data_IF_314459921610
#
_entry.id   IF_314459921610
#
_cell.length_a   1.000
_cell.length_b   1.000
_cell.length_c   1.000
_cell.angle_alpha   90.00
_cell.angle_beta   90.00
_cell.angle_gamma   90.00
#
_symmetry.space_group_name_H-M   'P 1'
#
loop_
_entity.id
_entity.type
_entity.pdbx_description
1 polymer ?
#
# COMPACT_ATOMS: atom_id res chain seq x y z
N UNK A 1 -8.53 5.93 21.36
CA UNK A 1 -9.35 4.39 21.20
C UNK A 1 -9.77 4.18 19.67
N UNK A 2 -8.94 2.54 19.65
CA UNK A 2 -8.63 2.43 18.24
C UNK A 2 -10.29 1.57 17.87
N UNK A 3 -10.45 2.42 16.70
CA UNK A 3 -11.94 1.66 15.96
C UNK A 3 -11.10 0.67 15.26
N UNK A 4 -11.59 -0.68 15.42
CA UNK A 4 -11.41 -2.03 15.33
C UNK A 4 -12.66 -1.78 13.56
N UNK A 5 -11.09 -2.07 12.98
CA UNK A 5 -11.44 -1.80 11.57
C UNK A 5 -12.02 -3.64 11.14
N UNK A 6 -13.05 -3.82 10.65
CA UNK A 6 -13.51 -5.46 10.31
C UNK A 6 -12.28 -5.98 9.48
N UNK A 7 -11.67 -6.79 10.01
CA UNK A 7 -11.37 -8.44 9.25
C UNK A 7 -9.58 -7.89 9.73
N UNK A 8 -9.13 -6.91 10.52
CA UNK A 8 -7.76 -6.66 10.83
C UNK A 8 -7.98 -6.57 13.05
N UNK A 9 -8.60 -7.50 13.24
CA UNK A 9 -9.15 -7.60 14.25
C UNK A 9 -8.44 -8.81 15.17
N UNK A 10 -7.94 -9.35 14.00
CA UNK A 10 -6.52 -10.63 14.71
C UNK A 10 -5.23 -10.12 15.00
N UNK A 11 -4.94 -8.66 14.00
CA UNK A 11 -3.85 -8.16 15.00
C UNK A 11 -3.77 -7.59 16.24
N UNK A 12 -2.28 -7.10 16.50
CA UNK A 12 -1.52 -6.46 17.46
C UNK A 12 -1.65 -5.01 16.95
N UNK A 13 -1.83 -3.98 17.96
CA UNK A 13 -1.66 -2.47 17.84
C UNK A 13 -0.28 -2.46 16.63
N UNK A 14 1.04 -2.54 17.24
CA UNK A 14 2.15 -2.84 16.34
C UNK A 14 2.10 -3.29 14.80
N UNK A 15 0.91 -4.52 14.79
CA UNK A 15 1.11 -4.76 13.49
C UNK A 15 0.13 -4.14 12.79
N UNK A 16 -0.87 -3.31 13.22
CA UNK A 16 -1.73 -3.27 12.52
C UNK A 16 -1.11 -1.67 11.98
N UNK A 17 -0.59 -0.72 13.23
CA UNK A 17 0.51 0.19 12.90
C UNK A 17 1.67 0.21 11.56
N UNK A 18 2.13 -0.90 11.34
CA UNK A 18 3.00 -1.18 10.50
C UNK A 18 2.19 -1.41 8.80
N UNK A 19 1.05 -1.60 8.63
CA UNK A 19 0.36 -1.78 7.96
C UNK A 19 -0.41 -0.46 7.30
N UNK A 20 -0.82 0.67 8.46
CA UNK A 20 -0.89 1.66 8.15
C UNK A 20 0.82 3.04 8.02
N UNK A 21 1.26 2.47 8.23
CA UNK A 21 2.94 2.85 7.97
C UNK A 21 2.85 2.63 6.32
N UNK A 22 2.53 1.49 6.07
CA UNK A 22 3.21 1.10 4.45
C UNK A 22 2.96 2.16 3.55
N UNK A 23 1.99 2.21 3.18
CA UNK A 23 1.68 4.29 2.13
C UNK A 23 2.90 4.34 2.14
N UNK A 24 2.88 5.29 3.52
CA UNK A 24 4.12 6.69 3.54
C UNK A 24 5.41 6.19 3.20
N UNK A 25 5.87 4.41 4.04
CA UNK A 25 7.21 3.98 3.90
C UNK A 25 7.12 3.74 2.14
N UNK A 26 6.27 2.70 1.52
CA UNK A 26 6.36 3.22 -0.11
C UNK A 26 6.42 4.14 -1.43
N UNK A 27 5.81 5.75 -0.38
CA UNK A 27 5.89 6.33 -1.09
C UNK A 27 7.30 7.29 -1.17
N UNK A 28 7.99 7.16 0.36
CA UNK A 28 9.04 7.80 -0.08
C UNK A 28 10.26 6.69 -0.57
N UNK A 29 10.12 5.33 -0.60
CA UNK A 29 10.68 4.64 -1.01
C UNK A 29 11.39 4.33 -2.47
N UNK A 30 9.78 4.97 -3.17
CA UNK A 30 9.43 5.02 -4.53
C UNK A 30 10.37 6.30 -4.69
N UNK A 31 9.29 7.28 -4.81
CA UNK A 31 9.51 8.63 -5.02
C UNK A 31 10.28 9.29 -4.61
N UNK A 32 11.19 9.07 -3.23
CA UNK A 32 12.63 9.51 -3.26
C UNK A 32 13.63 8.67 -3.61
N UNK A 33 13.57 7.95 -4.44
CA UNK A 33 14.41 6.97 -4.57
C UNK A 33 15.81 7.63 -5.12
N UNK A 34 15.98 8.83 -5.98
CA UNK A 34 16.73 9.33 -6.60
C UNK A 34 17.11 10.73 -5.64
N UNK A 35 16.78 10.71 -4.52
CA UNK A 35 17.53 11.79 -3.33
C UNK A 35 16.07 12.53 -2.87
N UNK A 36 15.41 13.62 -3.47
CA UNK A 36 14.20 14.11 -2.64
C UNK A 36 12.63 14.18 -3.12
N UNK A 37 11.80 13.50 -2.20
CA UNK A 37 10.06 13.24 -2.18
C UNK A 37 9.98 14.89 -2.77
N UNK A 38 9.50 15.37 -3.79
CA UNK A 38 9.28 16.47 -4.37
C UNK A 38 7.59 16.59 -3.68
N UNK A 39 7.14 17.91 -3.90
CA UNK A 39 6.04 18.38 -3.57
C UNK A 39 4.67 17.94 -4.20
N UNK A 40 4.49 17.37 -5.97
CA UNK A 40 4.26 16.75 -6.91
C UNK A 40 3.85 15.53 -6.67
N UNK A 41 5.07 14.52 -6.31
CA UNK A 41 5.00 12.95 -6.14
C UNK A 41 4.03 12.75 -4.91
N UNK A 42 4.21 13.77 -3.54
CA UNK A 42 3.37 13.80 -2.14
C UNK A 42 2.06 14.03 -2.73
N UNK A 43 1.60 14.79 -3.11
CA UNK A 43 0.28 15.37 -3.55
C UNK A 43 -0.05 14.35 -4.52
N UNK A 44 -0.01 13.54 -5.20
CA UNK A 44 -0.24 12.46 -6.08
C UNK A 44 -0.18 11.42 -5.34
N UNK A 45 0.42 10.92 -4.34
CA UNK A 45 -0.06 9.74 -3.95
C UNK A 45 -1.11 9.80 -2.63
N UNK A 46 -1.28 11.02 -2.55
CA UNK A 46 -2.24 11.09 -1.24
C UNK A 46 -3.52 11.34 -2.38
N UNK A 47 -3.98 11.81 -3.09
CA UNK A 47 -4.90 12.18 -4.77
C UNK A 47 -5.38 10.05 -4.54
N UNK A 48 -4.12 9.41 -5.20
CA UNK A 48 -4.54 7.86 -4.90
C UNK A 48 -4.92 6.78 -4.00
N UNK A 49 -4.61 7.26 -3.06
CA UNK A 49 -4.88 6.99 -1.93
C UNK A 49 -6.39 7.43 -1.35
N UNK A 50 -6.84 8.62 -1.53
CA UNK A 50 -8.00 9.25 -1.75
C UNK A 50 -9.38 8.24 -2.35
N UNK A 51 -8.81 7.89 -3.87
CA UNK A 51 -10.07 7.16 -3.90
C UNK A 51 -9.85 5.86 -4.09
N UNK A 52 -9.33 5.10 -3.08
CA UNK A 52 -9.19 4.03 -2.45
C UNK A 52 -10.30 4.05 -1.58
N UNK A 53 -10.85 5.14 -0.43
CA UNK A 53 -11.71 5.25 0.66
C UNK A 53 -12.68 5.23 0.17
N UNK A 54 -13.41 4.88 -1.51
CA UNK A 54 -14.86 4.56 -1.68
C UNK A 54 -14.87 3.93 -2.83
N UNK A 55 -14.13 3.26 -3.30
CA UNK A 55 -13.59 2.46 -4.35
C UNK A 55 -13.06 1.05 -4.01
N UNK A 56 -13.57 0.87 -2.83
CA UNK A 56 -12.44 -0.68 -2.29
C UNK A 56 -13.85 -1.66 -1.91
N UNK A 57 -13.89 -2.90 -1.12
CA UNK A 57 -14.69 -3.55 -0.36
C UNK A 57 -14.88 -2.71 1.42
N UNK A 58 -15.88 -2.44 1.90
CA UNK A 58 -15.65 -1.69 3.42
C UNK A 58 -14.59 -1.76 4.27
N UNK A 59 -14.10 -2.31 4.78
CA UNK A 59 -12.77 -2.88 5.40
C UNK A 59 -11.78 -2.49 4.62
N UNK A 60 -11.40 -2.08 3.52
CA UNK A 60 -10.75 -1.28 2.76
C UNK A 60 -10.69 -0.08 3.05
N UNK A 61 -11.92 0.71 2.39
CA UNK A 61 -12.14 1.86 2.63
C UNK A 61 -12.37 2.39 3.73
N UNK A 62 -12.22 1.75 4.82
CA UNK A 62 -12.12 1.95 6.28
C UNK A 62 -10.37 2.04 6.35
N UNK A 63 -9.97 0.92 6.47
CA UNK A 63 -8.58 1.08 6.04
C UNK A 63 -7.76 2.46 5.86
N UNK A 64 -8.26 2.61 4.51
CA UNK A 64 -7.70 3.57 3.88
C UNK A 64 -7.95 5.24 4.33
N UNK A 65 -9.12 5.51 4.89
CA UNK A 65 -9.47 6.41 5.72
C UNK A 65 -8.43 7.07 6.44
N UNK A 66 -8.30 6.03 7.70
CA UNK A 66 -7.41 5.78 8.70
C UNK A 66 -5.94 6.38 7.87
N UNK A 67 -5.69 5.73 6.61
CA UNK A 67 -4.45 5.72 6.27
C UNK A 67 -3.89 7.24 5.77
N UNK A 68 -5.43 7.75 4.92
CA UNK A 68 -4.83 9.36 4.26
C UNK A 68 -4.77 10.35 5.35
N UNK A 69 -6.32 10.24 6.63
CA UNK A 69 -6.08 10.89 7.55
C UNK A 69 -4.36 11.47 8.31
N UNK A 70 -3.76 10.12 8.62
CA UNK A 70 -2.78 9.89 8.85
C UNK A 70 -1.57 10.46 7.86
N UNK A 71 -1.30 10.28 6.53
CA UNK A 71 -0.37 9.95 5.73
C UNK A 71 0.41 11.29 5.70
N UNK A 72 0.11 12.61 5.72
CA UNK A 72 1.46 13.59 6.18
C UNK A 72 2.15 13.89 7.20
N UNK A 73 1.34 13.41 8.19
CA UNK A 73 1.87 13.61 9.46
C UNK A 73 3.48 11.89 9.52
N UNK A 74 2.79 10.95 8.84
CA UNK A 74 3.81 9.64 8.51
C UNK A 74 4.84 10.12 7.64
N UNK A 75 4.46 10.57 6.97
CA UNK A 75 5.63 10.96 5.76
C UNK A 75 6.48 12.12 6.35
N UNK A 76 6.15 13.33 6.79
CA UNK A 76 6.82 13.86 7.53
C UNK A 76 7.71 13.59 8.69
N UNK A 77 7.19 12.57 9.50
CA UNK A 77 7.50 12.02 10.54
C UNK A 77 9.03 11.08 10.35
N UNK A 78 8.81 10.42 9.18
CA UNK A 78 9.67 9.49 8.44
C UNK A 78 10.86 10.32 7.79
N UNK A 79 10.50 10.94 6.84
CA UNK A 79 11.90 12.08 6.76
C UNK A 79 12.73 12.51 7.44
N UNK A 80 12.18 12.98 8.72
CA UNK A 80 12.36 13.67 9.65
C UNK A 80 13.40 12.10 10.78
N UNK A 81 12.98 11.63 10.67
CA UNK A 81 13.93 9.76 11.29
C UNK A 81 14.43 9.46 10.43
N UNK A 82 14.30 9.12 9.12
CA UNK A 82 15.20 8.33 8.21
C UNK A 82 16.53 8.46 7.91
N UNK A 83 17.28 7.62 7.90
CA UNK A 83 18.99 8.05 7.41
C UNK A 83 18.79 9.12 5.79
N UNK A 84 19.44 10.27 5.72
CA UNK A 84 19.80 11.35 4.77
C UNK A 84 20.21 10.53 3.50
N UNK A 85 21.04 9.66 3.80
CA UNK A 85 21.87 9.04 2.67
C UNK A 85 20.73 7.89 2.01
N UNK A 86 20.46 8.35 0.89
CA UNK A 86 19.09 7.25 0.30
C UNK A 86 19.49 5.97 -0.33
N UNK A 87 20.78 5.78 -0.14
CA UNK A 87 20.87 4.02 -0.12
C UNK A 87 20.73 3.24 1.12
N UNK A 88 20.61 3.94 2.13
CA UNK A 88 20.83 3.43 3.69
C UNK A 88 18.61 4.14 4.27
N UNK A 89 18.77 4.83 3.58
CA UNK A 89 17.01 5.04 3.59
C UNK A 89 16.06 3.98 3.05
N UNK A 90 16.74 3.62 1.85
CA UNK A 90 15.91 2.59 1.26
C UNK A 90 16.13 1.50 2.00
N UNK A 91 17.52 0.89 1.55
CA UNK A 91 17.54 -0.36 3.03
C UNK A 91 16.48 -0.52 4.25
N UNK A 92 16.75 0.85 4.98
CA UNK A 92 15.72 0.80 6.37
C UNK A 92 13.91 0.84 6.19
N UNK A 93 13.95 1.54 5.29
CA UNK A 93 12.45 1.47 4.54
C UNK A 93 11.86 -0.25 4.60
N UNK A 94 13.06 -0.62 3.23
CA UNK A 94 12.63 -2.33 2.72
C UNK A 94 12.66 -2.92 3.72
N UNK A 95 13.53 -2.90 4.53
CA UNK A 95 13.47 -3.98 6.08
C UNK A 95 12.04 -3.60 7.21
N UNK A 96 11.51 -2.23 7.34
CA UNK A 96 9.93 -2.60 8.21
C UNK A 96 9.11 -2.98 7.11
N UNK A 97 9.27 -2.56 5.53
CA UNK A 97 8.22 -3.20 4.93
C UNK A 97 8.22 -4.64 4.94
N UNK A 98 9.64 -5.29 5.20
CA UNK A 98 9.53 -6.80 4.95
C UNK A 98 8.57 -7.68 6.43
N UNK A 99 8.67 -6.65 7.15
CA UNK A 99 7.77 -7.00 8.65
C UNK A 99 6.37 -7.85 7.79
N UNK A 100 5.66 -6.70 6.77
CA UNK A 100 4.46 -7.53 6.31
C UNK A 100 4.43 -8.81 6.22
N UNK A 101 5.63 -9.22 5.61
CA UNK A 101 5.48 -11.19 5.27
C UNK A 101 4.84 -12.01 6.65
N UNK A 102 4.95 -11.45 8.03
CA UNK A 102 4.68 -12.11 8.91
C UNK A 102 2.94 -11.90 9.27
N UNK A 103 3.06 -10.44 9.08
CA UNK A 103 1.51 -10.00 9.11
C UNK A 103 0.15 -10.28 8.20
N UNK A 104 0.45 -10.42 7.02
CA UNK A 104 -0.13 -10.71 5.76
C UNK A 104 -1.06 -12.20 5.98
N UNK A 105 -0.30 -13.37 6.42
CA UNK A 105 -0.45 -14.59 6.53
C UNK A 105 -1.99 -14.47 7.74
N UNK A 106 -1.94 -13.29 8.62
CA UNK A 106 -2.64 -13.23 9.63
C UNK A 106 -4.59 -12.67 9.36
N UNK A 107 -4.51 -12.45 8.61
CA UNK A 107 -5.80 -11.41 7.43
C UNK A 107 -6.41 -12.72 6.78
N UNK A 108 -7.21 -12.28 6.51
CA UNK A 108 -8.06 -13.49 5.17
C UNK A 108 -7.18 -13.03 3.89
N UNK A 109 -7.64 -14.32 3.16
CA UNK A 109 -6.92 -14.21 1.88
C UNK A 109 -7.15 -13.59 0.77
N UNK A 110 -8.40 -12.99 0.69
CA UNK A 110 -9.38 -11.75 -0.13
C UNK A 110 -8.16 -10.53 0.33
N UNK A 111 -8.28 -10.53 1.96
CA UNK A 111 -7.93 -8.93 2.45
C UNK A 111 -6.65 -8.98 1.68
N UNK A 112 -5.30 -9.73 2.73
CA UNK A 112 -4.04 -9.71 2.19
C UNK A 112 -4.09 -9.73 0.82
N UNK A 113 -4.19 -9.90 -0.29
CA UNK A 113 -4.30 -9.98 -1.35
C UNK A 113 -4.79 -8.72 -1.91
N UNK A 114 -5.75 -8.28 -1.82
CA UNK A 114 -6.33 -6.90 -1.65
C UNK A 114 -5.63 -5.85 -1.61
N UNK A 115 -4.88 -5.93 -0.09
CA UNK A 115 -3.59 -4.92 -0.07
C UNK A 115 -2.20 -4.86 -0.17
N UNK A 116 -1.72 -6.07 -0.49
CA UNK A 116 -0.79 -6.50 -1.05
C UNK A 116 -1.16 -5.85 -2.71
N UNK A 117 -1.35 -5.96 -3.60
CA UNK A 117 -1.94 -5.26 -5.23
C UNK A 117 -2.15 -4.09 -4.57
N UNK A 118 -2.82 -3.52 -4.02
CA UNK A 118 -2.98 -2.13 -3.57
C UNK A 118 -1.32 -1.01 -3.55
N UNK A 119 -0.66 -2.14 -2.73
CA UNK A 119 0.84 -1.66 -1.84
C UNK A 119 1.69 -1.53 -3.48
N UNK A 120 1.34 -2.73 -4.19
CA UNK A 120 2.03 -2.33 -5.36
C UNK A 120 1.67 -1.43 -6.61
N UNK A 121 0.47 -1.30 -6.39
CA UNK A 121 -0.25 -0.46 -7.68
C UNK A 121 0.26 0.98 -6.78
N UNK A 122 0.17 1.35 -5.54
CA UNK A 122 0.59 2.82 -5.02
C UNK A 122 2.05 2.58 -5.64
N UNK A 123 3.15 2.12 -5.12
CA UNK A 123 4.33 2.00 -5.83
C UNK A 123 4.70 2.28 -7.17
N UNK A 124 4.13 1.50 -8.31
CA UNK A 124 4.19 1.88 -9.69
C UNK A 124 3.88 3.39 -10.15
N UNK A 125 2.17 3.63 -9.79
CA UNK A 125 1.68 5.21 -10.26
C UNK A 125 2.25 5.98 -9.74
N UNK A 126 3.46 5.95 -8.06
CA UNK A 126 4.24 7.02 -8.06
C UNK A 126 5.69 6.93 -8.34
N UNK A 127 6.11 6.15 -8.75
CA UNK A 127 6.99 5.68 -9.52
C UNK A 127 6.77 6.31 -11.31
N UNK A 128 5.53 6.09 -12.15
CA UNK A 128 4.95 6.89 -12.81
C UNK A 128 4.99 8.28 -12.85
N UNK A 129 4.33 8.98 -11.74
CA UNK A 129 4.38 10.54 -11.14
C UNK A 129 5.41 11.11 -11.34
N UNK A 130 6.76 10.57 -10.36
CA UNK A 130 8.31 11.19 -10.38
C UNK A 130 8.77 11.15 -11.98
N UNK A 131 8.27 9.96 -12.65
CA UNK A 131 9.42 10.12 -14.02
C UNK A 131 8.70 10.75 -15.12
N UNK A 132 7.06 10.90 -14.74
CA UNK A 132 6.37 11.46 -16.34
C UNK A 132 6.17 13.33 -16.44
N UNK A 133 6.51 13.88 -16.01
CA UNK A 133 6.72 15.77 -15.83
C UNK A 133 7.89 16.12 -16.60
N UNK A 134 8.80 15.65 -15.96
CA UNK A 134 10.22 16.06 -16.31
C UNK A 134 11.14 15.15 -17.23
N UNK A 135 10.79 14.03 -17.02
CA UNK A 135 12.14 12.96 -18.12
C UNK A 135 11.15 12.03 -19.19
N UNK A 136 9.70 12.79 -19.40
CA UNK A 136 9.21 11.71 -21.01
C UNK A 136 8.93 10.41 -20.22
N UNK A 137 8.21 10.16 -19.35
CA UNK A 137 7.67 9.05 -19.14
C UNK A 137 8.67 8.19 -18.56
N UNK A 138 9.62 8.01 -18.54
CA UNK A 138 10.88 7.02 -18.13
C UNK A 138 11.07 6.69 -16.48
N UNK A 139 10.42 5.77 -15.99
CA UNK A 139 11.06 5.81 -14.70
C UNK A 139 12.61 5.34 -14.33
N UNK A 140 13.18 6.28 -13.14
CA UNK A 140 14.75 5.85 -13.09
C UNK A 140 15.06 4.71 -12.91
N UNK A 141 16.41 4.18 -13.48
CA UNK A 141 16.80 2.89 -12.60
C UNK A 141 16.63 2.67 -11.43
N UNK A 142 17.36 4.08 -10.47
CA UNK A 142 16.54 3.71 -8.91
C UNK A 142 15.57 3.35 -8.79
N UNK A 143 14.48 4.08 -8.93
CA UNK A 143 13.05 3.65 -8.65
C UNK A 143 12.55 2.12 -9.06
N UNK A 144 13.10 1.87 -10.56
CA UNK A 144 12.69 0.34 -10.98
C UNK A 144 12.97 -0.80 -9.77
N UNK A 145 14.11 -0.52 -9.18
CA UNK A 145 14.39 -2.16 -7.84
C UNK A 145 13.17 -1.56 -6.79
N UNK A 146 12.81 -0.45 -7.04
CA UNK A 146 11.43 -0.83 -5.41
C UNK A 146 10.44 -0.92 -6.53
N UNK A 147 9.94 -0.58 -7.46
CA UNK A 147 8.56 -0.35 -8.01
C UNK A 147 7.76 -1.78 -7.68
N UNK A 148 8.29 -2.84 -7.81
CA UNK A 148 7.79 -4.33 -7.39
C UNK A 148 7.51 -4.61 -6.02
N UNK A 149 8.33 -3.87 -4.93
CA UNK A 149 8.25 -3.91 -3.63
C UNK A 149 9.11 -5.45 -3.74
N UNK A 150 10.18 -5.52 -4.14
CA UNK A 150 11.00 -7.29 -4.20
C UNK A 150 11.16 -7.95 -2.42
N UNK A 151 11.01 -6.59 -1.44
CA UNK A 151 10.82 -7.23 -0.12
C UNK A 151 9.73 -7.69 0.28
N UNK A 152 8.82 -8.11 -0.19
CA UNK A 152 7.40 -8.13 -0.19
C UNK A 152 7.04 -9.73 -0.96
N UNK A 153 6.45 -10.70 -0.46
CA UNK A 153 6.29 -12.05 -0.70
C UNK A 153 5.30 -11.85 -1.83
N UNK A 154 5.46 -12.25 -3.11
CA UNK A 154 4.01 -12.33 -3.35
C UNK A 154 2.75 -13.31 -3.44
N UNK A 155 1.69 -12.39 -3.35
CA UNK A 155 0.40 -12.93 -2.95
C UNK A 155 -0.54 -13.21 -4.07
N UNK A 156 -1.32 -14.50 -4.07
CA UNK A 156 -1.89 -14.48 -5.12
C UNK A 156 -3.05 -14.60 -5.02
N UNK A 157 -3.86 -13.78 -6.01
CA UNK A 157 -5.51 -13.47 -5.32
C UNK A 157 -6.14 -14.78 -5.16
N UNK A 158 -6.89 -14.93 -4.46
CA UNK A 158 -7.94 -16.18 -4.08
C UNK A 158 -8.62 -16.18 -5.66
N UNK A 159 -8.34 -17.88 -5.93
CA UNK A 159 -8.98 -18.40 -7.14
C UNK A 159 -10.48 -18.05 -6.53
N UNK A 160 -11.46 -17.39 -7.32
CA UNK A 160 -12.93 -17.73 -7.23
C UNK A 160 -13.38 -18.37 -7.77
N UNK A 161 -14.12 -19.76 -6.92
CA UNK A 161 -14.59 -20.67 -7.15
C UNK A 161 -15.83 -20.45 -8.15
N UNK A 162 -15.99 -20.93 -8.97
CA UNK A 162 -16.63 -20.75 -10.24
C UNK A 162 -18.24 -21.55 -9.58
N UNK A 163 -18.30 -21.88 -8.43
CA UNK A 163 -19.47 -22.43 -8.22
C UNK A 163 -20.09 -22.15 -6.97
N UNK A 164 -19.99 -21.15 -6.71
CA UNK A 164 -20.60 -19.93 -5.98
C UNK A 164 -21.12 -18.93 -6.07
N UNK A 165 -21.33 -18.54 -7.56
CA UNK A 165 -21.74 -17.78 -8.35
C UNK A 165 -23.25 -18.34 -8.83
N UNK A 166 -23.58 -20.38 -9.31
CA UNK A 166 -24.25 -20.61 -9.41
C UNK A 166 -25.18 -21.05 -8.37
N UNK A 167 -24.93 -20.65 -7.28
CA UNK A 167 -25.94 -21.44 -5.85
C UNK A 167 -26.54 -19.77 -5.69
N UNK A 168 -26.31 -18.77 -5.91
CA UNK A 168 -27.00 -17.49 -5.51
C UNK A 168 -28.01 -17.08 -6.86
N UNK A 169 -27.90 -17.48 -7.99
CA UNK A 169 -28.23 -17.45 -8.97
C UNK A 169 -29.64 -18.12 -9.38
N UNK A 170 -29.61 -19.60 -8.59
CA UNK A 170 -30.90 -20.56 -8.26
C UNK A 170 -31.36 -19.84 -7.35
N UNK A 171 -31.25 -19.33 -6.04
CA UNK A 171 -32.24 -19.18 -5.24
C UNK A 171 -32.89 -17.80 -5.12
N UNK A 172 -32.25 -16.95 -6.47
CA UNK A 172 -33.30 -15.32 -6.75
C UNK A 172 -34.42 -15.78 -7.83
N UNK A 173 -33.92 -17.13 -8.37
CA UNK A 173 -35.17 -17.30 -9.48
C UNK A 173 -36.56 -18.38 -8.91
N UNK A 174 -36.85 -18.37 -7.49
CA UNK A 174 -37.41 -19.40 -6.67
C UNK A 174 -38.49 -18.18 -5.87
N UNK A 175 -38.82 -17.10 -5.95
CA UNK A 175 -39.21 -16.01 -5.38
C UNK A 175 -40.61 -15.38 -6.72
#
# INVERSE_FOLDING_TARGET
MWTMIDGFEHLEAHEFDALLDAPALITILVGAADGELDREERSWSERLLRVRTYNRPKELNEFYRVVVEGFWVKINGFLAELPVATEVRCQEISRRLMRLNDIFPKLEDHLSADLYRGFLALARETAEASGGFLRLGAISVEEKQWVDLPMLTPIAAPVKDPEGEKSAEEQEKVI
#
